data_IF_460017643192
#
_entry.id   IF_460017643192
#
_cell.length_a   1.000
_cell.length_b   1.000
_cell.length_c   1.000
_cell.angle_alpha   90.00
_cell.angle_beta   90.00
_cell.angle_gamma   90.00
#
_symmetry.space_group_name_H-M   'P 1'
#
loop_
_entity.id
_entity.type
_entity.pdbx_description
1 polymer ?
#
# COMPACT_ATOMS: atom_id res chain seq x y z
N UNK A 1 -15.26 -10.58 -22.45
CA UNK A 1 -14.86 -11.26 -20.80
C UNK A 1 -13.57 -12.72 -21.66
N UNK A 2 -12.78 -12.59 -21.35
CA UNK A 2 -12.01 -13.31 -21.47
C UNK A 2 -10.70 -13.55 -20.10
N UNK A 3 -10.62 -14.97 -19.78
CA UNK A 3 -9.97 -15.26 -19.05
C UNK A 3 -9.56 -14.83 -17.67
N UNK A 4 -10.47 -14.58 -16.37
CA UNK A 4 -10.25 -14.19 -15.06
C UNK A 4 -9.44 -15.64 -14.33
N UNK A 5 -8.66 -16.09 -14.67
CA UNK A 5 -8.11 -17.82 -14.23
C UNK A 5 -8.94 -18.19 -13.67
N UNK A 6 -8.49 -19.88 -13.13
CA UNK A 6 -9.32 -20.74 -12.51
C UNK A 6 -9.39 -20.37 -10.67
N UNK A 7 -10.24 -21.03 -10.21
CA UNK A 7 -10.52 -20.67 -8.99
C UNK A 7 -11.96 -20.17 -8.13
N UNK A 8 -11.90 -20.36 -7.04
CA UNK A 8 -13.21 -20.04 -6.27
C UNK A 8 -13.57 -18.60 -7.27
N UNK A 9 -14.70 -18.05 -7.06
CA UNK A 9 -15.33 -16.68 -8.20
C UNK A 9 -14.92 -15.68 -7.06
N UNK A 10 -15.00 -15.84 -6.07
CA UNK A 10 -14.49 -14.69 -4.67
C UNK A 10 -13.54 -14.34 -4.97
N UNK A 11 -12.21 -15.53 -5.02
CA UNK A 11 -11.19 -15.00 -5.14
C UNK A 11 -10.32 -14.47 -6.56
N UNK A 12 -11.33 -15.07 -7.50
CA UNK A 12 -11.05 -14.86 -8.64
C UNK A 12 -11.03 -12.99 -8.96
N UNK A 13 -12.74 -12.85 -8.33
CA UNK A 13 -13.31 -11.39 -8.01
C UNK A 13 -12.21 -10.58 -7.24
N UNK A 14 -11.46 -11.09 -6.41
CA UNK A 14 -10.69 -10.60 -5.34
C UNK A 14 -9.13 -9.61 -6.48
N UNK A 15 -8.80 -10.85 -6.68
CA UNK A 15 -7.66 -10.81 -7.30
C UNK A 15 -7.26 -9.85 -8.72
N UNK A 16 -9.19 -9.84 -9.52
CA UNK A 16 -9.13 -8.54 -10.57
C UNK A 16 -9.02 -7.52 -9.89
N UNK A 17 -9.88 -7.17 -8.94
CA UNK A 17 -9.96 -6.20 -8.26
C UNK A 17 -8.71 -5.32 -7.57
N UNK A 18 -8.06 -6.09 -6.67
CA UNK A 18 -6.73 -6.19 -6.48
C UNK A 18 -5.98 -5.73 -7.38
N UNK A 19 -5.56 -6.23 -8.91
CA UNK A 19 -4.91 -5.86 -9.75
C UNK A 19 -5.04 -4.55 -10.87
N UNK A 20 -6.49 -3.93 -10.34
CA UNK A 20 -6.92 -2.99 -10.73
C UNK A 20 -6.34 -1.61 -10.27
N UNK A 21 -6.54 -2.21 -8.83
CA UNK A 21 -6.29 -0.51 -7.67
C UNK A 21 -4.64 -0.70 -7.62
N UNK A 22 -3.68 -1.58 -8.01
CA UNK A 22 -2.68 -1.35 -7.90
C UNK A 22 -2.20 -0.97 -9.14
N UNK A 23 -2.63 -1.26 -10.16
CA UNK A 23 -2.44 -0.81 -11.75
C UNK A 23 -2.90 0.68 -11.44
N UNK A 24 -4.09 1.42 -11.20
CA UNK A 24 -4.31 2.80 -11.18
C UNK A 24 -4.05 3.50 -9.79
N UNK A 25 -3.02 2.42 -9.10
CA UNK A 25 -2.25 3.41 -7.85
C UNK A 25 -1.24 4.40 -8.34
N UNK A 26 -0.87 5.26 -7.71
CA UNK A 26 0.45 6.01 -7.68
C UNK A 26 1.36 4.93 -7.00
N UNK A 27 2.80 5.49 -8.26
CA UNK A 27 3.53 4.28 -8.60
C UNK A 27 4.94 5.34 -8.11
N UNK A 28 6.24 4.81 -8.33
CA UNK A 28 7.13 5.50 -8.35
C UNK A 28 7.42 6.21 -9.36
N UNK A 29 7.95 7.94 -9.31
CA UNK A 29 8.31 8.73 -10.07
C UNK A 29 7.13 9.71 -10.02
N UNK A 30 5.98 9.30 -9.73
CA UNK A 30 4.88 10.06 -9.76
C UNK A 30 5.03 11.34 -8.61
N UNK A 31 5.22 12.64 -9.61
CA UNK A 31 5.03 13.92 -8.73
C UNK A 31 4.02 14.06 -8.07
N UNK A 32 3.63 14.65 -6.85
CA UNK A 32 2.79 14.69 -6.07
C UNK A 32 3.21 15.95 -5.24
N UNK A 33 1.34 16.67 -5.29
CA UNK A 33 1.79 18.35 -4.61
C UNK A 33 1.81 17.50 -3.04
N UNK A 34 1.72 18.06 -1.91
CA UNK A 34 2.18 18.47 -0.65
C UNK A 34 0.38 17.96 0.18
N UNK A 35 -0.31 18.78 -0.82
CA UNK A 35 -2.04 18.21 -0.75
C UNK A 35 -2.69 16.85 -0.90
N UNK A 36 -1.91 16.15 -1.98
CA UNK A 36 -1.96 15.38 -2.62
C UNK A 36 -1.61 14.11 -1.75
N UNK A 37 -0.51 14.16 -1.35
CA UNK A 37 0.05 13.17 -0.33
C UNK A 37 -0.73 13.50 1.20
N UNK A 38 -0.78 14.44 1.52
CA UNK A 38 -1.78 14.71 2.92
C UNK A 38 -3.11 14.10 2.54
N UNK A 39 -3.75 14.38 1.68
CA UNK A 39 -4.91 13.63 1.15
C UNK A 39 -4.80 11.77 1.21
N UNK A 40 -3.74 11.22 0.75
CA UNK A 40 -3.67 10.00 -0.03
C UNK A 40 -3.59 9.06 2.21
N UNK A 41 -2.81 10.31 3.18
CA UNK A 41 -2.65 10.12 4.16
C UNK A 41 -4.11 9.86 4.97
N UNK A 42 -4.59 11.09 5.10
CA UNK A 42 -6.25 11.81 5.65
C UNK A 42 -7.09 9.96 5.15
N UNK A 43 -7.12 9.58 3.81
CA UNK A 43 -7.85 8.80 2.84
C UNK A 43 -7.52 7.27 4.13
N UNK A 44 -6.39 7.05 4.19
CA UNK A 44 -6.10 5.57 4.67
C UNK A 44 -6.93 5.44 6.14
N UNK A 45 -7.42 6.12 6.62
CA UNK A 45 -7.54 6.42 8.20
C UNK A 45 -9.25 5.59 7.92
N UNK A 46 -10.11 5.62 6.77
CA UNK A 46 -11.42 5.67 6.94
C UNK A 46 -11.48 3.88 5.84
N UNK A 47 -10.30 3.20 6.28
CA UNK A 47 -10.47 1.84 5.52
C UNK A 47 -9.85 0.98 6.40
N UNK A 48 -10.89 -0.24 6.21
CA UNK A 48 -11.04 -1.36 6.98
C UNK A 48 -9.14 -2.05 7.80
N UNK A 49 -8.50 -2.34 6.65
CA UNK A 49 -7.56 -2.44 7.06
C UNK A 49 -6.12 -1.38 6.21
N UNK A 50 -5.42 -0.44 6.77
CA UNK A 50 -4.49 0.69 6.50
C UNK A 50 -3.44 0.21 6.68
N UNK A 51 -3.38 -1.03 7.02
CA UNK A 51 -1.79 -1.53 7.26
C UNK A 51 -1.04 -2.34 5.83
N UNK A 52 -2.38 -3.21 5.40
CA UNK A 52 -1.50 -3.70 4.15
C UNK A 52 -2.60 -3.12 2.34
N UNK A 53 -1.97 -3.23 1.87
CA UNK A 53 -2.30 -3.31 0.25
C UNK A 53 -3.07 -4.54 0.54
N UNK A 54 -4.20 -4.52 -1.10
CA UNK A 54 -5.27 -5.74 -0.91
C UNK A 54 -4.42 -7.06 -1.86
N UNK A 55 -2.80 -6.81 -1.67
CA UNK A 55 -2.09 -8.09 -1.89
C UNK A 55 -1.11 -8.68 -0.95
N UNK A 56 -1.37 -8.20 0.19
CA UNK A 56 -0.78 -8.03 1.67
C UNK A 56 0.34 -7.28 1.54
N UNK A 57 0.89 -6.57 1.25
CA UNK A 57 2.19 -5.70 1.44
C UNK A 57 1.97 -5.20 2.22
N UNK A 58 2.84 -4.58 3.10
CA UNK A 58 2.52 -3.29 4.09
C UNK A 58 2.92 -2.36 3.54
N UNK A 59 1.89 -1.58 3.96
CA UNK A 59 1.97 0.08 3.62
C UNK A 59 2.93 1.44 3.92
N UNK A 60 2.89 1.16 5.49
CA UNK A 60 3.23 1.82 6.64
C UNK A 60 4.62 1.34 7.61
N UNK A 61 5.58 2.01 7.37
CA UNK A 61 6.51 1.51 8.29
C UNK A 61 6.94 2.34 9.22
N UNK A 62 7.12 2.42 10.34
CA UNK A 62 7.32 3.09 11.57
C UNK A 62 8.79 2.89 11.93
N UNK A 63 8.86 4.13 11.98
CA UNK A 63 10.92 4.34 12.64
C UNK A 63 10.77 5.02 13.70
N UNK A 64 11.26 4.72 14.97
CA UNK A 64 11.37 5.48 15.98
C UNK A 64 13.02 6.02 15.67
N UNK A 65 13.33 7.51 16.26
CA UNK A 65 14.75 7.84 16.76
C UNK A 65 15.85 6.73 16.73
N UNK A 66 15.28 6.08 18.13
CA UNK A 66 15.93 4.98 18.19
C UNK A 66 16.61 3.61 17.40
N UNK A 67 15.47 3.50 16.83
CA UNK A 67 15.35 2.72 15.36
C UNK A 67 16.25 3.49 13.94
N UNK A 68 16.18 4.40 14.08
CA UNK A 68 17.50 5.22 13.13
C UNK A 68 18.85 5.38 13.45
N UNK A 69 19.07 5.79 15.16
CA UNK A 69 20.07 6.20 15.56
C UNK A 69 20.80 4.12 15.50
N UNK A 70 20.19 3.24 15.59
CA UNK A 70 21.02 2.22 15.26
C UNK A 70 21.29 2.04 14.16
N UNK A 71 20.01 2.13 13.38
CA UNK A 71 20.83 1.73 11.53
C UNK A 71 22.30 2.62 11.33
N UNK A 72 22.08 3.73 11.61
CA UNK A 72 22.92 4.29 11.37
C UNK A 72 24.94 3.68 12.49
N UNK A 73 24.61 3.11 13.12
CA UNK A 73 25.36 2.31 14.19
C UNK A 73 26.24 3.10 15.60
N UNK A 74 24.73 5.01 15.79
CA UNK A 74 25.32 5.87 16.49
C UNK A 74 25.45 5.24 17.93
N UNK A 75 24.50 3.97 18.46
CA UNK A 75 24.20 3.23 19.51
C UNK A 75 23.98 1.82 19.03
N UNK A 76 24.40 1.26 20.23
CA UNK A 76 24.59 -0.38 19.79
C UNK A 76 23.18 -1.19 20.75
#
# INVERSE_FOLDING_TARGET
MKNLGNGKTTEVKHNAIATKACKSAIKGNDELQINEMVKLIEDLRYIDDPFHCPHGRPIIIKFTSTDIDKKFKRIV
#
